data_IF_719161117804
#
_entry.id   IF_719161117804
#
_cell.length_a   1.000
_cell.length_b   1.000
_cell.length_c   1.000
_cell.angle_alpha   90.00
_cell.angle_beta   90.00
_cell.angle_gamma   90.00
#
_symmetry.space_group_name_H-M   'P 1'
#
loop_
_entity.id
_entity.type
_entity.pdbx_description
1 polymer ?
#
# COMPACT_ATOMS: atom_id res chain seq x y z
N UNK A 1 3.98 6.27 -9.78
CA UNK A 1 3.58 7.11 -8.27
C UNK A 1 3.37 5.99 -7.11
N UNK A 2 2.19 5.71 -7.67
CA UNK A 2 1.29 4.72 -6.65
C UNK A 2 2.93 3.28 -6.34
N UNK A 3 3.35 2.90 -6.82
CA UNK A 3 4.67 1.88 -6.78
C UNK A 3 5.78 2.85 -5.88
N UNK A 4 5.81 3.98 -6.13
CA UNK A 4 6.77 4.53 -4.83
C UNK A 4 6.10 4.91 -3.80
N UNK A 5 5.11 5.18 -3.59
CA UNK A 5 4.35 4.97 -1.95
C UNK A 5 4.32 3.47 -1.45
N UNK A 6 4.01 2.71 -2.12
CA UNK A 6 4.18 1.56 -1.78
C UNK A 6 5.54 1.33 -1.07
N UNK A 7 6.75 1.37 -2.22
CA UNK A 7 7.90 1.40 -1.69
C UNK A 7 8.29 2.04 -0.24
N UNK A 8 7.91 3.24 -0.08
CA UNK A 8 8.02 3.68 1.00
C UNK A 8 7.77 3.13 2.11
N UNK A 9 6.23 2.41 1.75
CA UNK A 9 4.99 2.07 2.78
C UNK A 9 6.11 0.78 3.44
N UNK A 10 6.66 -0.06 2.20
CA UNK A 10 7.15 -1.13 2.73
C UNK A 10 8.70 -1.05 3.67
N UNK A 11 9.37 0.11 3.34
CA UNK A 11 10.42 0.20 4.34
C UNK A 11 11.13 -0.04 2.84
N UNK A 12 11.45 -0.13 1.79
CA UNK A 12 12.05 -0.84 0.61
C UNK A 12 13.12 0.64 0.38
N UNK A 13 13.09 1.44 1.05
CA UNK A 13 14.11 2.56 0.66
C UNK A 13 15.57 2.59 1.03
N UNK A 14 16.58 2.95 -0.35
CA UNK A 14 18.09 2.51 -0.74
C UNK A 14 18.87 3.84 -0.47
N UNK A 15 19.96 3.94 0.29
CA UNK A 15 20.72 4.96 0.99
C UNK A 15 20.96 5.21 -0.78
N UNK A 16 21.43 6.72 -1.13
CA UNK A 16 22.18 7.23 -2.18
C UNK A 16 23.40 6.58 -1.98
N UNK A 17 23.82 6.45 -3.39
CA UNK A 17 25.19 6.21 -3.36
C UNK A 17 26.25 6.45 -2.70
N UNK A 18 26.59 7.59 -3.10
CA UNK A 18 27.12 8.56 -2.35
C UNK A 18 27.36 7.96 -0.81
N UNK A 19 26.55 8.04 -0.13
CA UNK A 19 26.42 8.18 1.08
C UNK A 19 26.70 6.57 1.62
N UNK A 20 26.14 5.26 0.66
CA UNK A 20 26.35 3.81 0.29
C UNK A 20 28.28 3.60 0.24
N UNK A 21 28.59 4.35 -0.25
CA UNK A 21 30.37 4.14 -0.34
C UNK A 21 30.99 4.54 0.94
N UNK A 22 30.34 5.31 1.81
CA UNK A 22 31.03 5.32 3.01
C UNK A 22 31.15 4.43 4.44
N UNK A 23 32.46 3.79 4.52
CA UNK A 23 32.50 2.80 5.19
C UNK A 23 31.87 2.48 6.30
N UNK A 24 31.20 3.64 7.13
CA UNK A 24 30.78 3.73 8.52
C UNK A 24 28.91 3.74 7.89
N UNK A 25 28.76 3.41 7.18
CA UNK A 25 26.92 3.68 6.40
C UNK A 25 27.00 2.36 5.62
N UNK A 26 28.35 2.03 4.78
CA UNK A 26 27.92 0.85 3.84
C UNK A 26 27.51 -0.41 4.68
N UNK A 27 25.96 -1.14 4.17
CA UNK A 27 25.42 -2.39 5.08
C UNK A 27 24.09 -1.87 5.74
N UNK A 28 24.37 -0.50 6.23
CA UNK A 28 23.39 0.00 7.15
C UNK A 28 22.21 0.98 6.04
N UNK A 29 21.02 0.79 6.90
CA UNK A 29 20.14 0.97 6.04
C UNK A 29 18.85 1.40 7.08
N UNK A 30 18.08 2.77 6.68
CA UNK A 30 17.01 3.29 7.87
C UNK A 30 16.26 3.99 7.23
N UNK A 31 14.83 3.23 7.11
CA UNK A 31 13.82 4.03 6.23
C UNK A 31 12.96 3.92 7.63
N UNK A 32 12.26 5.24 7.33
CA UNK A 32 10.94 5.88 8.29
C UNK A 32 9.71 4.80 8.02
N UNK A 33 9.35 4.37 9.21
CA UNK A 33 7.76 4.01 9.28
C UNK A 33 6.99 4.95 9.17
N UNK A 34 7.02 6.34 9.47
CA UNK A 34 6.06 7.30 10.47
C UNK A 34 5.34 7.30 9.22
N UNK A 35 5.16 7.44 7.69
CA UNK A 35 4.40 7.67 6.83
C UNK A 35 3.39 6.74 7.23
N UNK A 36 3.70 5.23 6.73
CA UNK A 36 3.22 3.97 7.10
C UNK A 36 2.52 3.90 7.93
N UNK A 37 2.78 4.00 9.50
CA UNK A 37 2.12 4.39 10.53
C UNK A 37 0.89 5.39 10.70
N UNK A 38 0.70 6.32 10.15
CA UNK A 38 0.53 7.53 9.59
C UNK A 38 -0.79 6.91 9.09
N UNK A 39 -0.75 6.66 8.11
CA UNK A 39 -1.98 6.23 7.02
C UNK A 39 -2.69 4.99 7.57
N UNK A 40 -2.14 3.84 8.01
CA UNK A 40 -2.69 2.86 8.34
C UNK A 40 -3.26 3.27 9.47
N UNK A 41 -2.93 4.22 10.82
CA UNK A 41 -3.76 4.82 12.04
C UNK A 41 -5.06 5.25 11.06
N UNK A 42 -4.91 6.58 9.90
CA UNK A 42 -6.19 7.23 9.61
C UNK A 42 -6.79 6.03 8.79
N UNK A 43 -6.27 4.72 7.85
CA UNK A 43 -7.16 3.64 7.72
C UNK A 43 -8.27 3.06 8.96
N UNK A 44 -7.36 2.78 9.76
CA UNK A 44 -8.52 2.26 10.89
C UNK A 44 -9.31 3.08 11.69
N UNK A 45 -8.73 4.34 11.69
CA UNK A 45 -9.76 4.89 12.50
C UNK A 45 -11.47 5.79 11.30
N UNK A 46 -11.09 5.58 9.66
CA UNK A 46 -12.24 5.87 9.19
C UNK A 46 -13.07 4.66 8.47
N UNK A 47 -12.25 3.27 8.72
CA UNK A 47 -12.71 2.08 8.65
C UNK A 47 -13.69 1.70 9.76
N UNK A 48 -13.56 2.04 11.10
CA UNK A 48 -14.61 2.06 11.80
C UNK A 48 -15.87 3.08 11.96
N UNK A 49 -15.89 3.50 10.69
CA UNK A 49 -17.15 4.71 11.06
C UNK A 49 -17.84 3.77 9.26
N UNK A 50 -18.79 3.29 9.92
CA UNK A 50 -19.69 3.01 8.77
C UNK A 50 -20.24 4.71 8.04
N UNK A 51 -20.40 4.27 6.85
CA UNK A 51 -20.94 5.08 6.04
C UNK A 51 -22.73 5.22 6.20
N UNK A 52 -23.37 6.18 6.58
CA UNK A 52 -24.89 6.62 6.44
C UNK A 52 -25.29 6.63 5.41
N UNK A 53 -26.16 5.52 4.62
CA UNK A 53 -26.50 5.33 3.10
C UNK A 53 -27.83 6.41 3.27
N UNK A 54 -27.83 7.43 2.89
CA UNK A 54 -29.02 8.31 2.62
C UNK A 54 -29.17 8.39 0.97
N UNK A 55 -31.07 8.12 1.11
CA UNK A 55 -31.66 8.25 -0.43
C UNK A 55 -32.61 9.52 -0.60
N UNK A 56 -32.31 10.53 -0.80
CA UNK A 56 -33.02 11.52 -1.55
C UNK A 56 -34.45 11.41 -2.36
N UNK A 57 -35.30 11.44 -1.02
CA UNK A 57 -36.71 11.04 -1.95
C UNK A 57 -37.11 11.98 -3.32
N UNK A 58 -37.31 11.51 -4.21
CA UNK A 58 -37.88 12.09 -5.64
C UNK A 58 -38.78 13.53 -5.43
N UNK A 59 -39.41 13.25 -4.65
CA UNK A 59 -41.24 13.88 -4.80
C UNK A 59 -41.60 13.47 -3.04
N UNK A 60 -42.15 14.57 -2.66
CA UNK A 60 -42.93 14.67 -1.31
C UNK A 60 -44.17 14.53 -1.06
N UNK A 61 -43.75 12.97 -1.12
CA UNK A 61 -45.42 11.76 -1.36
C UNK A 61 -45.11 11.28 -0.14
N UNK A 62 -45.82 10.79 0.95
CA UNK A 62 -45.73 9.48 1.58
C UNK A 62 -45.24 8.15 0.74
N UNK A 63 -46.12 7.35 -0.09
CA UNK A 63 -45.08 6.26 -1.19
C UNK A 63 -43.67 6.62 -1.51
N UNK A 64 -43.12 7.70 -1.55
CA UNK A 64 -41.85 7.88 -1.81
C UNK A 64 -41.11 8.21 -0.79
N UNK A 65 -41.08 8.60 0.27
CA UNK A 65 -40.59 7.88 1.61
C UNK A 65 -40.64 6.63 1.58
N UNK A 66 -41.67 5.83 2.18
CA UNK A 66 -41.84 4.41 1.93
C UNK A 66 -41.03 3.60 1.37
N UNK A 67 -40.73 3.81 -0.04
CA UNK A 67 -40.11 3.39 -1.05
C UNK A 67 -38.40 3.89 -0.84
N UNK A 68 -38.29 4.91 -0.64
CA UNK A 68 -36.61 5.48 0.19
C UNK A 68 -36.27 4.34 0.95
N UNK A 69 -37.20 4.53 2.12
CA UNK A 69 -36.82 3.87 3.18
C UNK A 69 -36.98 2.12 3.25
N UNK A 70 -37.45 1.59 2.14
CA UNK A 70 -36.87 0.44 2.04
C UNK A 70 -35.92 -0.15 1.48
N UNK A 71 -35.49 1.29 0.49
CA UNK A 71 -34.14 0.79 -0.27
C UNK A 71 -32.84 1.30 0.71
N UNK A 72 -33.06 2.06 1.13
CA UNK A 72 -31.86 2.58 2.62
C UNK A 72 -32.01 1.25 3.28
N UNK A 73 -32.89 0.56 3.72
CA UNK A 73 -33.05 -0.89 4.70
C UNK A 73 -32.21 -1.61 3.78
N UNK A 74 -32.65 -2.04 2.39
CA UNK A 74 -31.92 -2.77 1.72
C UNK A 74 -30.28 -2.85 1.24
N UNK A 75 -30.17 -1.54 1.16
CA UNK A 75 -28.74 -1.02 0.93
C UNK A 75 -27.43 -1.36 2.35
N UNK A 76 -28.05 -0.89 3.46
CA UNK A 76 -27.30 -0.95 4.73
C UNK A 76 -27.11 -2.53 4.98
N UNK A 77 -28.30 -2.98 4.65
CA UNK A 77 -28.36 -4.86 4.52
C UNK A 77 -26.99 -5.44 3.84
N UNK A 78 -26.98 -4.80 2.89
CA UNK A 78 -25.86 -4.95 1.46
C UNK A 78 -24.57 -4.66 2.31
N UNK A 79 -25.04 -3.66 2.69
CA UNK A 79 -23.37 -2.91 3.13
C UNK A 79 -22.82 -4.03 4.61
N UNK A 80 -23.87 -4.23 5.30
CA UNK A 80 -23.35 -4.89 6.29
C UNK A 80 -22.90 -6.17 6.22
N UNK A 81 -23.52 -6.71 4.89
CA UNK A 81 -23.05 -8.04 4.81
C UNK A 81 -21.78 -8.27 3.59
N UNK A 82 -21.69 -6.75 2.88
CA UNK A 82 -20.18 -6.66 2.33
C UNK A 82 -18.96 -6.87 3.64
N UNK A 83 -19.11 -6.83 4.54
CA UNK A 83 -18.23 -6.03 5.29
C UNK A 83 -18.08 -7.55 6.34
N UNK A 84 -18.82 -8.91 6.18
CA UNK A 84 -18.84 -10.10 6.85
C UNK A 84 -17.49 -10.92 6.34
N UNK A 85 -16.94 -10.97 5.10
CA UNK A 85 -16.11 -11.56 4.83
C UNK A 85 -14.32 -11.01 4.72
N UNK A 86 -13.73 -11.96 5.38
CA UNK A 86 -12.44 -11.80 4.74
C UNK A 86 -11.43 -11.07 6.72
N UNK A 87 -10.28 -11.48 6.39
CA UNK A 87 -9.68 -10.81 7.48
C UNK A 87 -9.79 -9.26 7.78
N UNK A 88 -9.63 -8.68 6.31
CA UNK A 88 -10.58 -7.26 6.25
C UNK A 88 -11.67 -7.01 5.41
N UNK A 89 -12.24 -6.01 5.89
CA UNK A 89 -14.05 -5.84 5.32
C UNK A 89 -13.71 -5.15 4.15
N UNK A 90 -14.30 -5.03 3.22
CA UNK A 90 -14.24 -4.52 1.55
C UNK A 90 -14.41 -2.87 2.10
N UNK A 91 -15.29 -2.31 3.04
CA UNK A 91 -14.88 -0.87 3.43
C UNK A 91 -13.71 -0.57 4.09
N UNK A 92 -13.08 -1.61 4.69
CA UNK A 92 -11.76 -1.09 5.35
C UNK A 92 -10.48 -0.96 4.30
N UNK A 93 -10.30 -2.27 3.13
CA UNK A 93 -10.09 -2.03 2.06
C UNK A 93 -9.99 -0.67 0.98
N UNK A 94 -10.95 -0.16 0.65
CA UNK A 94 -11.76 0.74 0.28
C UNK A 94 -11.38 1.95 0.76
N UNK A 95 -11.50 2.21 2.48
CA UNK A 95 -10.35 3.18 3.09
C UNK A 95 -8.94 3.22 3.09
N UNK A 96 -8.39 2.29 2.98
CA UNK A 96 -6.93 1.95 2.68
C UNK A 96 -6.55 2.39 1.56
N UNK A 97 -7.12 2.26 0.55
CA UNK A 97 -6.76 2.84 -1.15
C UNK A 97 -7.26 4.02 -0.76
N UNK A 98 -8.21 4.69 -0.28
CA UNK A 98 -8.45 5.92 -0.89
C UNK A 98 -7.32 7.02 0.24
N UNK A 99 -7.08 6.27 1.46
CA UNK A 99 -6.04 6.70 2.89
C UNK A 99 -4.81 7.01 1.54
N UNK A 100 -4.24 6.03 0.67
CA UNK A 100 -2.60 5.72 0.38
C UNK A 100 -2.42 6.63 -0.78
N UNK A 101 -3.97 6.12 -1.68
CA UNK A 101 -3.45 6.77 -3.10
C UNK A 101 -4.51 7.79 -3.62
N UNK A 102 -5.15 8.30 -2.59
CA UNK A 102 -6.80 9.44 -3.00
C UNK A 102 -7.10 8.74 -4.07
N UNK A 103 -6.94 6.99 -4.49
CA UNK A 103 -8.05 6.90 -5.43
C UNK A 103 -9.01 5.54 -4.88
N UNK A 104 -9.65 4.52 -5.28
CA UNK A 104 -10.06 3.05 -5.28
C UNK A 104 -10.94 2.90 -6.67
N UNK A 105 -10.37 2.10 -6.79
CA UNK A 105 -10.83 1.10 -7.59
C UNK A 105 -11.40 -0.48 -6.99
N UNK A 106 -12.52 -0.49 -7.51
CA UNK A 106 -13.48 -2.11 -6.94
C UNK A 106 -14.35 -1.99 -8.24
N UNK A 107 -14.18 -4.03 -8.59
CA UNK A 107 -15.51 -4.69 -9.33
C UNK A 107 -16.54 -4.95 -8.75
N UNK A 108 -17.66 -4.52 -8.88
CA UNK A 108 -18.97 -5.53 -8.45
C UNK A 108 -19.54 -6.58 -8.76
N UNK A 109 -19.32 -7.89 -8.36
CA UNK A 109 -20.07 -9.05 -9.11
C UNK A 109 -20.93 -9.12 -8.40
N UNK A 110 -22.36 -9.53 -9.47
CA UNK A 110 -23.97 -10.38 -9.26
C UNK A 110 -23.44 -11.60 -9.14
N UNK A 111 -23.80 -12.38 -8.04
CA UNK A 111 -23.45 -13.87 -8.07
C UNK A 111 -24.33 -14.58 -8.38
N UNK A 112 -25.71 -14.29 -7.97
CA UNK A 112 -26.45 -14.92 -8.84
C UNK A 112 -26.97 -14.88 -10.27
N UNK A 113 -26.32 -13.77 -10.94
CA UNK A 113 -26.06 -13.75 -12.16
C UNK A 113 -24.94 -14.79 -13.11
N UNK A 114 -23.87 -14.85 -12.24
CA UNK A 114 -22.60 -15.45 -12.51
C UNK A 114 -23.04 -17.12 -11.99
N UNK A 115 -23.76 -16.89 -10.90
CA UNK A 115 -23.64 -18.62 -10.92
C UNK A 115 -24.86 -19.41 -11.89
N UNK A 116 -25.76 -18.45 -12.44
CA UNK A 116 -27.23 -19.28 -12.63
C UNK A 116 -27.28 -20.40 -13.65
N UNK A 117 -27.71 -21.50 -12.83
CA UNK A 117 -27.79 -22.58 -13.39
C UNK A 117 -26.99 -23.62 -12.42
N UNK A 118 -26.07 -23.09 -11.66
CA UNK A 118 -25.12 -23.70 -10.81
C UNK A 118 -26.25 -24.26 -9.60
N UNK A 119 -26.25 -25.62 -9.04
CA UNK A 119 -27.29 -25.96 -8.14
C UNK A 119 -26.26 -26.48 -6.96
N UNK A 120 -24.98 -26.47 -7.01
CA UNK A 120 -24.58 -26.79 -5.69
C UNK A 120 -24.41 -26.78 -4.24
N UNK A 121 -24.31 -27.33 -3.86
CA UNK A 121 -24.73 -27.09 -2.28
C UNK A 121 -23.98 -25.81 -1.42
N UNK A 122 -22.70 -25.68 -2.30
CA UNK A 122 -21.64 -24.36 -2.05
C UNK A 122 -22.16 -23.07 -2.17
N UNK A 123 -22.46 -23.28 -4.06
CA UNK A 123 -23.53 -21.96 -4.13
C UNK A 123 -24.66 -21.83 -3.84
N UNK A 124 -25.65 -22.23 -3.02
CA UNK A 124 -26.99 -21.88 -2.16
C UNK A 124 -26.14 -21.21 -0.92
N UNK A 125 -25.32 -22.15 -0.26
CA UNK A 125 -24.73 -21.27 0.74
C UNK A 125 -24.13 -20.11 0.46
N UNK A 126 -23.39 -19.88 -0.45
CA UNK A 126 -22.84 -18.51 -0.92
C UNK A 126 -24.16 -17.45 -1.15
N UNK A 127 -25.03 -18.10 -2.02
CA UNK A 127 -25.92 -17.11 -2.44
C UNK A 127 -26.71 -16.38 -1.15
N UNK A 128 -26.81 -17.40 -0.26
CA UNK A 128 -27.89 -17.05 1.34
C UNK A 128 -26.70 -16.03 1.70
N UNK A 129 -25.30 -15.60 1.60
CA UNK A 129 -24.58 -15.37 2.73
C UNK A 129 -24.52 -13.59 2.07
N UNK A 130 -24.29 -13.56 0.83
CA UNK A 130 -24.33 -12.54 -0.29
C UNK A 130 -24.89 -12.57 -1.03
N UNK A 131 -25.35 -11.40 -1.88
CA UNK A 131 -25.89 -11.54 -3.66
C UNK A 131 -24.69 -11.27 -3.97
N UNK A 132 -23.97 -9.97 -3.62
CA UNK A 132 -22.73 -9.24 -4.35
C UNK A 132 -21.52 -9.84 -3.43
N UNK A 133 -20.10 -9.99 -4.85
CA UNK A 133 -18.89 -9.91 -4.37
C UNK A 133 -18.73 -8.30 -4.77
N UNK A 134 -17.35 -8.21 -4.19
CA UNK A 134 -16.77 -7.09 -3.89
C UNK A 134 -15.11 -7.25 -3.96
N UNK A 135 -14.50 -6.88 -4.93
CA UNK A 135 -13.58 -6.95 -5.14
C UNK A 135 -12.81 -5.63 -5.44
N UNK A 136 -12.13 -5.09 -4.16
CA UNK A 136 -11.28 -4.13 -4.39
C UNK A 136 -9.36 -4.42 -4.80
N UNK A 137 -9.19 -3.82 -6.55
CA UNK A 137 -8.20 -3.29 -6.34
C UNK A 137 -7.35 -2.28 -6.17
N UNK A 138 -5.88 -2.71 -6.40
CA UNK A 138 -4.55 -1.84 -6.54
C UNK A 138 -5.03 -0.81 -7.55
N UNK A 139 -5.01 0.64 -7.98
CA UNK A 139 -5.74 1.69 -8.23
C UNK A 139 -3.98 1.25 -9.62
N UNK A 140 -2.66 1.52 -9.56
CA UNK A 140 -1.93 0.90 -10.40
C UNK A 140 -2.26 -0.14 -11.44
N UNK A 141 -3.65 -1.00 -11.02
CA UNK A 141 -3.58 -2.21 -11.80
C UNK A 141 -4.82 -2.04 -12.85
N UNK A 142 -5.54 -0.65 -12.45
CA UNK A 142 -6.72 -0.33 -13.19
C UNK A 142 -6.48 1.04 -13.96
N UNK A 143 -6.79 0.57 -15.17
CA UNK A 143 -6.97 1.60 -16.19
C UNK A 143 -8.50 2.13 -16.74
N UNK A 144 -8.71 3.25 -16.19
CA UNK A 144 -10.20 3.65 -16.73
C UNK A 144 -10.07 5.02 -18.34
N UNK A 145 -11.05 4.51 -19.06
CA UNK A 145 -11.32 5.45 -19.90
C UNK A 145 -12.54 6.22 -19.77
N UNK A 146 -12.45 7.36 -19.49
CA UNK A 146 -13.25 7.99 -19.38
C UNK A 146 -13.61 9.13 -20.59
N UNK A 147 -14.89 9.24 -21.28
CA UNK A 147 -15.68 10.13 -22.46
C UNK A 147 -16.20 11.30 -21.91
N UNK A 148 -16.72 12.28 -22.11
CA UNK A 148 -17.42 13.32 -21.66
C UNK A 148 -18.87 12.98 -20.93
N UNK A 149 -19.30 11.74 -21.69
CA UNK A 149 -20.58 11.56 -20.61
C UNK A 149 -20.40 10.14 -19.50
N UNK A 150 -18.93 10.06 -19.44
CA UNK A 150 -18.94 9.20 -18.11
C UNK A 150 -17.52 7.98 -18.40
N UNK A 151 -17.66 6.71 -17.48
CA UNK A 151 -17.16 5.81 -17.56
C UNK A 151 -17.39 4.97 -19.22
N UNK A 152 -16.23 4.41 -19.94
CA UNK A 152 -16.62 4.08 -21.14
C UNK A 152 -15.90 2.35 -20.54
N UNK A 153 -14.90 2.41 -20.60
CA UNK A 153 -14.15 1.10 -20.35
C UNK A 153 -13.14 1.04 -19.28
N UNK A 154 -12.87 -0.09 -18.79
CA UNK A 154 -12.36 -0.63 -18.14
C UNK A 154 -11.15 -1.78 -18.12
N UNK A 155 -9.75 -1.45 -17.47
CA UNK A 155 -8.94 -2.62 -18.28
C UNK A 155 -7.74 -2.65 -17.02
N UNK A 156 -8.39 -3.92 -16.71
CA UNK A 156 -7.62 -4.16 -14.97
C UNK A 156 -6.68 -5.23 -15.74
N UNK A 157 -4.98 -5.10 -15.52
CA UNK A 157 -4.08 -5.44 -15.79
C UNK A 157 -3.35 -6.08 -14.65
N UNK A 158 -3.10 -7.51 -13.99
CA UNK A 158 -3.12 -8.09 -13.48
C UNK A 158 -1.98 -8.94 -13.56
N UNK A 159 -0.88 -9.13 -12.77
CA UNK A 159 0.48 -10.26 -12.90
C UNK A 159 -0.04 -11.17 -12.06
N UNK A 160 -0.24 -12.98 -13.47
CA UNK A 160 -0.44 -13.83 -12.38
C UNK A 160 0.84 -15.06 -13.03
N UNK A 161 0.59 -16.04 -11.97
CA UNK A 161 1.40 -17.17 -12.82
C UNK A 161 0.62 -18.41 -13.51
N UNK A 162 1.70 -18.86 -14.39
CA UNK A 162 0.65 -19.91 -15.12
C UNK A 162 -0.15 -20.64 -14.41
N UNK A 163 0.24 -21.15 -13.39
CA UNK A 163 -0.55 -22.53 -12.26
C UNK A 163 -1.81 -21.09 -11.70
N UNK A 164 -1.93 -19.67 -11.31
CA UNK A 164 -2.93 -19.44 -10.99
C UNK A 164 -3.87 -19.01 -12.17
N UNK A 165 -3.57 -18.76 -13.08
CA UNK A 165 -4.17 -19.04 -14.70
C UNK A 165 -4.97 -19.75 -15.18
N UNK A 166 -4.23 -21.10 -14.70
CA UNK A 166 -4.71 -22.67 -14.97
C UNK A 166 -5.98 -22.82 -13.69
N UNK A 167 -5.33 -22.52 -12.60
CA UNK A 167 -6.56 -22.75 -11.31
C UNK A 167 -8.12 -21.38 -11.72
N UNK A 168 -7.68 -20.61 -12.22
CA UNK A 168 -8.93 -19.40 -12.20
C UNK A 168 -9.91 -19.68 -13.83
N UNK A 169 -9.22 -20.48 -14.57
CA UNK A 169 -9.75 -20.61 -15.94
C UNK A 169 -10.03 -22.11 -16.38
N UNK A 170 -8.84 -22.98 -14.97
CA UNK A 170 -9.26 -23.97 -16.01
C UNK A 170 -8.06 -24.89 -16.77
N UNK A 171 -7.65 -25.55 -16.48
CA UNK A 171 -6.37 -26.10 -17.42
C UNK A 171 -6.94 -27.05 -19.04
N UNK A 172 -8.50 -26.93 -19.30
CA UNK A 172 -8.74 -27.32 -20.02
C UNK A 172 -9.42 -26.23 -21.14
N UNK A 173 -9.40 -25.21 -20.44
CA UNK A 173 -9.71 -23.90 -21.29
C UNK A 173 -8.72 -23.60 -22.45
N UNK A 174 -9.88 -23.42 -23.19
CA UNK A 174 -9.20 -23.40 -25.18
C UNK A 174 -8.24 -22.20 -24.92
N UNK A 175 -8.49 -21.38 -24.60
CA UNK A 175 -7.10 -19.44 -24.48
C UNK A 175 -6.42 -20.59 -23.46
N UNK A 176 -6.22 -21.36 -22.66
CA UNK A 176 -5.28 -21.90 -21.57
C UNK A 176 -4.42 -23.04 -22.28
N UNK A 177 -5.21 -23.69 -23.54
CA UNK A 177 -4.17 -24.78 -24.04
C UNK A 177 -3.34 -23.69 -25.16
N UNK A 178 -4.09 -22.64 -25.86
CA UNK A 178 -2.89 -22.47 -26.64
C UNK A 178 -2.26 -20.87 -26.06
N UNK A 179 -2.36 -20.25 -24.71
CA UNK A 179 -1.22 -20.00 -23.99
C UNK A 179 -0.02 -21.14 -23.62
N UNK A 180 -0.74 -22.84 -23.03
CA UNK A 180 0.80 -23.87 -23.34
C UNK A 180 0.95 -24.11 -24.94
N UNK A 181 0.60 -24.21 -25.93
CA UNK A 181 0.97 -24.27 -27.12
C UNK A 181 2.19 -23.23 -27.49
N UNK A 182 1.76 -21.85 -27.54
CA UNK A 182 2.32 -20.53 -28.08
C UNK A 182 3.67 -20.35 -27.02
N UNK A 183 3.60 -20.86 -25.64
CA UNK A 183 4.41 -19.99 -25.06
C UNK A 183 5.34 -21.50 -24.01
N UNK A 184 4.42 -22.57 -23.95
CA UNK A 184 5.39 -23.72 -22.93
C UNK A 184 5.34 -24.85 -23.84
N UNK A 185 6.44 -25.25 -24.17
CA UNK A 185 6.95 -26.01 -25.53
C UNK A 185 6.52 -27.75 -24.75
N UNK A 186 5.79 -27.79 -23.94
CA UNK A 186 5.51 -29.40 -23.53
C UNK A 186 4.56 -29.09 -22.84
N UNK A 187 2.27 -29.74 -23.37
CA UNK A 187 1.33 -30.18 -22.83
C UNK A 187 1.73 -30.86 -21.70
N UNK A 188 2.30 -31.92 -21.28
CA UNK A 188 2.35 -33.46 -20.79
C UNK A 188 3.12 -33.42 -19.71
N UNK A 189 4.35 -32.73 -19.65
CA UNK A 189 5.38 -32.65 -18.37
C UNK A 189 5.41 -31.13 -17.90
N UNK A 190 4.41 -30.64 -17.53
CA UNK A 190 4.83 -29.16 -16.92
C UNK A 190 5.57 -29.04 -15.63
N UNK A 191 6.62 -28.38 -15.56
CA UNK A 191 8.06 -28.39 -14.17
C UNK A 191 7.31 -27.33 -13.79
N UNK A 192 8.23 -27.54 -12.45
CA UNK A 192 7.80 -26.48 -11.45
C UNK A 192 8.74 -25.09 -11.75
N UNK A 193 9.55 -24.79 -12.26
CA UNK A 193 9.54 -23.80 -13.64
C UNK A 193 9.09 -23.26 -14.53
N UNK A 194 7.98 -23.84 -15.09
CA UNK A 194 7.31 -23.27 -15.95
C UNK A 194 5.92 -23.02 -15.38
N UNK A 195 5.52 -23.68 -14.14
CA UNK A 195 3.93 -23.49 -13.49
C UNK A 195 4.02 -21.42 -12.71
N UNK A 196 5.79 -21.41 -12.69
CA UNK A 196 6.09 -20.57 -12.17
C UNK A 196 6.21 -19.05 -13.15
N UNK A 197 6.46 -19.44 -14.67
CA UNK A 197 6.05 -18.30 -15.42
C UNK A 197 5.09 -17.58 -15.01
N UNK A 198 5.27 -16.37 -15.31
CA UNK A 198 4.72 -15.04 -15.23
C UNK A 198 3.79 -14.54 -16.20
N UNK A 199 2.62 -14.44 -16.39
CA UNK A 199 1.82 -13.87 -17.38
C UNK A 199 1.27 -12.09 -16.87
N UNK A 200 0.99 -11.54 -17.86
CA UNK A 200 -0.04 -10.18 -17.33
C UNK A 200 -1.18 -10.65 -18.03
N UNK A 201 -2.33 -10.74 -17.33
CA UNK A 201 -3.91 -10.91 -17.31
C UNK A 201 -3.92 -9.56 -17.83
N UNK A 202 -4.93 -9.53 -18.85
CA UNK A 202 -5.70 -7.94 -19.11
C UNK A 202 -7.07 -8.12 -18.97
N UNK A 203 -7.86 -7.45 -18.26
CA UNK A 203 -9.69 -7.71 -17.80
C UNK A 203 -9.82 -6.10 -18.38
N UNK A 204 -10.88 -6.49 -19.94
CA UNK A 204 -11.25 -5.28 -20.65
C UNK A 204 -12.93 -5.53 -20.13
N UNK A 205 -13.55 -4.55 -19.62
CA UNK A 205 -14.90 -4.24 -19.24
C UNK A 205 -15.42 -3.11 -20.03
N UNK A 206 -16.18 -3.55 -21.16
CA UNK A 206 -16.50 -1.78 -21.84
C UNK A 206 -18.37 -2.05 -21.68
N UNK A 207 -19.26 -1.57 -22.00
CA UNK A 207 -20.72 -1.08 -22.02
C UNK A 207 -21.35 -2.94 -22.35
N UNK A 208 -20.78 -3.52 -23.54
CA UNK A 208 -21.59 -4.45 -23.76
C UNK A 208 -20.67 -5.94 -23.49
N UNK A 209 -19.05 -6.02 -23.51
CA UNK A 209 -18.76 -7.14 -23.63
C UNK A 209 -17.52 -6.85 -22.22
N UNK A 210 -16.90 -8.20 -21.69
CA UNK A 210 -15.75 -8.33 -21.25
C UNK A 210 -15.15 -9.48 -21.84
N UNK A 211 -13.88 -9.13 -22.09
CA UNK A 211 -12.63 -9.37 -22.84
C UNK A 211 -11.54 -9.48 -22.12
N UNK A 212 -10.93 -10.71 -22.11
CA UNK A 212 -10.12 -11.29 -21.13
C UNK A 212 -8.71 -12.03 -22.23
N UNK A 213 -7.67 -11.26 -22.18
CA UNK A 213 -6.19 -12.21 -22.72
C UNK A 213 -4.85 -11.62 -22.05
N UNK A 214 -4.38 -12.83 -22.12
CA UNK A 214 -3.08 -13.06 -21.30
C UNK A 214 -1.79 -12.47 -22.73
N UNK A 215 -0.73 -11.86 -22.06
CA UNK A 215 0.86 -11.71 -22.54
C UNK A 215 1.70 -12.50 -22.05
N UNK A 216 2.44 -12.71 -22.34
CA UNK A 216 4.16 -13.42 -21.44
C UNK A 216 4.57 -12.12 -20.90
N UNK A 217 4.72 -12.38 -20.09
CA UNK A 217 5.46 -11.20 -18.51
C UNK A 217 6.96 -11.02 -18.28
N UNK A 218 7.85 -12.64 -18.86
CA UNK A 218 8.96 -11.95 -19.38
C UNK A 218 9.91 -12.05 -17.54
N UNK A 219 8.97 -12.76 -16.51
CA UNK A 219 9.36 -12.82 -15.29
C UNK A 219 9.29 -11.15 -14.39
N UNK A 220 8.56 -10.47 -15.03
CA UNK A 220 8.77 -9.24 -14.52
C UNK A 220 7.45 -9.10 -13.61
N UNK A 221 7.27 -8.44 -12.91
CA UNK A 221 6.11 -8.09 -11.58
C UNK A 221 5.35 -6.94 -12.19
N UNK A 222 6.01 -6.36 -13.54
CA UNK A 222 4.92 -5.21 -13.51
C UNK A 222 4.33 -5.56 -14.56
N UNK A 223 2.99 -5.06 -14.80
CA UNK A 223 2.44 -5.37 -15.79
C UNK A 223 3.11 -4.56 -17.47
N UNK A 224 3.01 -5.29 -18.62
CA UNK A 224 3.37 -5.16 -19.64
C UNK A 224 2.27 -4.12 -20.66
N UNK A 225 2.16 -2.76 -20.29
CA UNK A 225 1.45 -1.71 -20.64
C UNK A 225 1.44 -1.52 -22.21
N UNK A 226 2.44 -2.14 -22.97
CA UNK A 226 2.58 -1.51 -24.39
C UNK A 226 2.36 -3.23 -25.13
N UNK A 227 2.15 -4.31 -24.89
CA UNK A 227 1.99 -5.49 -25.15
C UNK A 227 0.32 -5.31 -25.92
N UNK A 228 0.54 -5.38 -27.51
CA UNK A 228 -0.31 -5.33 -28.62
C UNK A 228 -1.31 -6.28 -29.11
N UNK A 229 -0.34 -7.81 -28.64
CA UNK A 229 -0.59 -9.24 -28.66
C UNK A 229 -0.93 -9.87 -27.83
N UNK A 230 -1.98 -10.45 -27.55
CA UNK A 230 -2.15 -11.49 -26.63
C UNK A 230 -2.94 -12.62 -27.21
N UNK A 231 -3.08 -14.12 -25.91
CA UNK A 231 -3.80 -15.00 -26.45
C UNK A 231 -5.03 -14.61 -26.00
N UNK A 232 -6.34 -14.44 -26.14
CA UNK A 232 -7.79 -14.41 -25.84
C UNK A 232 -7.88 -15.74 -24.93
N UNK A 233 -8.43 -15.22 -23.79
CA UNK A 233 -8.77 -16.53 -22.54
C UNK A 233 -11.17 -16.15 -23.07
N UNK A 234 -11.25 -15.59 -22.94
CA UNK A 234 -12.58 -15.09 -22.75
C UNK A 234 -12.54 -13.93 -23.34
N UNK A 235 -14.05 -13.94 -24.46
CA UNK A 235 -15.12 -12.88 -25.12
C UNK A 235 -16.17 -13.05 -24.78
N UNK A 236 -17.08 -12.24 -24.22
CA UNK A 236 -18.24 -12.54 -23.48
C UNK A 236 -19.30 -11.86 -24.10
N UNK A 237 -20.77 -11.21 -24.35
CA UNK A 237 -21.44 -10.30 -23.62
C UNK A 237 -21.68 -10.66 -22.27
N UNK A 238 -21.40 -9.41 -21.39
CA UNK A 238 -21.85 -9.63 -20.01
C UNK A 238 -23.25 -9.21 -19.73
N UNK A 239 -23.96 -8.68 -20.56
CA UNK A 239 -25.19 -8.58 -20.71
C UNK A 239 -25.93 -7.16 -19.20
N UNK A 240 -25.32 -6.30 -18.96
CA UNK A 240 -25.33 -5.23 -17.75
C UNK A 240 -25.46 -3.89 -18.58
N UNK A 241 -26.71 -3.38 -18.19
CA UNK A 241 -26.95 -2.18 -18.87
C UNK A 241 -26.13 -0.80 -18.11
N UNK A 242 -24.75 -1.64 -17.82
CA UNK A 242 -23.67 -0.57 -16.87
C UNK A 242 -22.45 -1.32 -16.51
N UNK A 243 -21.28 -0.43 -16.87
CA UNK A 243 -20.05 -1.33 -16.25
C UNK A 243 -19.97 -1.33 -15.14
N UNK A 244 -19.48 -2.62 -14.54
CA UNK A 244 -19.74 -2.99 -13.02
C UNK A 244 -18.48 -3.15 -12.18
N UNK A 245 -18.23 -1.69 -12.45
CA UNK A 245 -16.56 -0.97 -12.19
C UNK A 245 -17.23 0.30 -11.24
N UNK A 246 -16.53 0.46 -9.89
CA UNK A 246 -16.04 1.81 -9.37
C UNK A 246 -15.01 2.70 -9.70
N UNK A 247 -14.87 3.15 -9.70
CA UNK A 247 -13.51 4.06 -9.64
C UNK A 247 -14.05 5.75 -9.84
N UNK A 248 -13.10 5.90 -8.34
CA UNK A 248 -13.18 6.98 -7.95
C UNK A 248 -11.59 7.78 -7.54
N UNK A 249 -10.65 8.28 -8.46
CA UNK A 249 -9.71 9.03 -8.73
C UNK A 249 -9.63 10.44 -8.46
N UNK A 250 -8.73 10.87 -7.55
CA UNK A 250 -8.37 12.42 -7.02
C UNK A 250 -7.78 12.69 -7.35
N UNK A 251 -5.97 12.27 -7.93
CA UNK A 251 -5.25 12.27 -8.16
C UNK A 251 -4.10 13.02 -7.75
N UNK A 252 -4.50 13.49 -6.30
CA UNK A 252 -3.56 13.40 -5.13
C UNK A 252 -3.50 12.57 -3.62
N UNK A 253 -2.33 12.03 -3.67
CA UNK A 253 -2.46 11.23 -3.03
C UNK A 253 -1.19 11.71 -1.86
N UNK A 254 -1.70 11.71 -0.01
CA UNK A 254 -1.44 12.65 0.59
C UNK A 254 0.52 12.26 0.41
N UNK A 255 0.79 11.51 -0.04
CA UNK A 255 2.30 11.30 -0.18
C UNK A 255 3.15 11.54 -0.67
N UNK A 256 2.29 12.24 -2.45
CA UNK A 256 3.20 12.49 -3.44
C UNK A 256 3.73 14.13 -3.74
N UNK A 257 3.36 14.54 -2.57
CA UNK A 257 4.12 16.20 -2.33
C UNK A 257 5.61 15.34 -1.67
N UNK A 258 5.52 14.67 -0.62
CA UNK A 258 6.81 14.24 -0.07
C UNK A 258 7.49 13.56 -0.55
N UNK A 259 7.26 12.82 -1.75
CA UNK A 259 7.89 11.82 -2.37
C UNK A 259 8.55 12.28 -3.41
N UNK A 260 7.51 13.46 -4.58
CA UNK A 260 7.87 14.59 -5.68
C UNK A 260 9.26 15.19 -5.09
N UNK A 261 9.07 15.90 -4.26
CA UNK A 261 10.09 16.85 -3.50
C UNK A 261 11.41 15.96 -3.17
N UNK A 262 11.66 14.69 -2.70
CA UNK A 262 12.37 13.82 -1.95
C UNK A 262 12.54 14.17 -0.48
N UNK A 263 11.59 14.89 0.32
CA UNK A 263 11.39 15.26 1.75
C UNK A 263 11.75 14.01 2.40
N UNK A 264 10.76 12.67 1.75
CA UNK A 264 10.97 11.39 2.60
C UNK A 264 12.77 10.50 2.25
N UNK A 265 13.23 11.27 1.40
CA UNK A 265 14.57 10.22 0.72
C UNK A 265 15.35 11.02 1.54
N UNK A 266 15.24 12.31 1.78
CA UNK A 266 16.23 13.17 2.51
C UNK A 266 16.05 13.19 3.94
N UNK A 267 14.89 13.03 4.71
CA UNK A 267 14.51 12.70 6.16
C UNK A 267 15.28 11.32 6.26
N UNK A 268 15.22 10.23 5.24
CA UNK A 268 16.02 8.97 5.33
C UNK A 268 17.09 9.01 5.34
N UNK A 269 17.69 9.49 4.57
CA UNK A 269 19.62 10.06 4.21
C UNK A 269 19.86 10.53 5.90
N UNK A 270 19.34 11.41 6.32
CA UNK A 270 19.81 12.25 7.55
C UNK A 270 19.58 11.76 8.97
N UNK A 271 18.52 10.95 8.85
CA UNK A 271 18.11 9.90 10.04
C UNK A 271 19.73 8.63 9.81
N UNK A 272 19.98 8.10 8.96
CA UNK A 272 20.76 6.96 8.47
C UNK A 272 22.00 7.37 8.94
N UNK A 273 22.97 8.87 8.52
CA UNK A 273 23.56 9.85 8.72
C UNK A 273 23.91 9.61 10.43
N UNK A 274 22.69 10.62 11.16
CA UNK A 274 22.93 10.45 12.42
C UNK A 274 23.02 8.82 13.11
N UNK A 275 22.20 8.21 12.80
CA UNK A 275 22.40 6.29 13.56
C UNK A 275 24.06 5.85 13.74
N UNK A 276 23.95 5.77 11.93
CA UNK A 276 25.46 5.12 11.65
C UNK A 276 26.74 6.29 12.18
N UNK A 277 26.55 7.48 12.36
CA UNK A 277 27.80 8.22 12.58
C UNK A 277 27.40 7.95 14.75
N UNK A 278 26.86 7.78 15.52
CA UNK A 278 26.30 7.56 16.72
C UNK A 278 26.74 5.83 17.18
N UNK A 279 26.69 5.14 15.97
CA UNK A 279 26.68 3.74 15.97
C UNK A 279 28.33 3.48 16.17
N UNK A 280 29.11 4.74 14.73
CA UNK A 280 30.15 4.42 14.69
C UNK A 280 31.24 4.90 15.88
N UNK A 281 30.34 6.06 16.88
CA UNK A 281 31.28 6.83 17.88
C UNK A 281 31.21 5.73 18.85
N UNK A 282 29.75 4.81 19.23
CA UNK A 282 30.25 3.95 20.19
C UNK A 282 31.02 2.86 20.37
N UNK A 283 30.87 2.20 18.59
CA UNK A 283 32.07 1.59 18.35
C UNK A 283 33.55 1.55 18.17
N UNK A 284 34.10 3.38 18.56
CA UNK A 284 35.19 3.46 18.23
C UNK A 284 35.99 3.25 19.87
N UNK A 285 37.13 3.27 19.96
CA UNK A 285 38.05 3.22 20.97
C UNK A 285 37.88 4.42 21.78
N UNK A 286 37.33 4.85 22.89
CA UNK A 286 37.43 5.83 23.27
C UNK A 286 38.75 6.17 24.35
N UNK A 287 39.63 5.88 23.57
CA UNK A 287 40.68 5.78 24.77
C UNK A 287 41.86 5.99 23.90
N UNK A 288 42.59 7.53 24.41
CA UNK A 288 44.16 7.49 23.75
C UNK A 288 44.93 6.68 24.67
N UNK A 289 45.85 6.01 24.12
CA UNK A 289 47.16 4.65 24.81
C UNK A 289 48.62 5.66 24.06
N UNK A 290 49.00 6.34 25.01
CA UNK A 290 50.50 6.29 24.83
C UNK A 290 51.53 5.49 25.45
N UNK A 291 51.78 4.65 24.71
CA UNK A 291 52.92 3.58 25.58
C UNK A 291 54.50 4.24 25.36
N UNK A 292 55.73 4.02 26.04
CA UNK A 292 56.95 4.84 25.84
C UNK A 292 57.79 4.70 24.94
N UNK A 293 57.56 3.40 24.00
CA UNK A 293 58.26 3.03 22.88
C UNK A 293 57.70 3.81 21.28
N UNK A 294 56.14 4.18 21.52
CA UNK A 294 55.19 4.48 20.50
C UNK A 294 54.83 3.31 19.96
N UNK A 295 54.79 2.33 20.13
CA UNK A 295 54.05 1.01 19.77
C UNK A 295 53.33 0.10 20.63
N UNK A 296 51.92 0.05 19.73
CA UNK A 296 50.68 -0.83 20.44
C UNK A 296 51.22 -2.38 21.05
N UNK A 297 53.14 -2.35 21.27
CA UNK A 297 53.02 -3.63 21.51
C UNK A 297 52.99 -3.86 23.58
N UNK A 298 52.20 -4.95 23.84
CA UNK A 298 51.93 -4.96 25.10
C UNK A 298 50.67 -4.50 26.28
N UNK A 299 49.90 -3.64 25.22
CA UNK A 299 48.32 -3.62 25.20
C UNK A 299 47.70 -4.56 24.58
N UNK A 300 46.55 -5.20 25.55
CA UNK A 300 45.36 -6.16 25.08
C UNK A 300 44.37 -5.40 25.29
N UNK A 301 43.45 -4.81 24.41
CA UNK A 301 41.94 -4.95 24.22
C UNK A 301 41.15 -5.82 23.71
N UNK A 302 40.56 -6.31 24.39
CA UNK A 302 39.34 -7.38 24.25
C UNK A 302 38.07 -6.58 23.49
N UNK A 303 38.53 -7.21 22.17
CA UNK A 303 37.31 -6.17 21.57
C UNK A 303 35.51 -6.77 21.58
N UNK A 304 35.35 -8.08 22.39
CA UNK A 304 34.40 -8.92 22.69
C UNK A 304 33.64 -8.88 23.91
N UNK A 305 34.28 -8.47 24.80
CA UNK A 305 34.06 -8.16 26.32
C UNK A 305 34.24 -6.88 26.86
N UNK A 306 33.56 -5.83 26.32
CA UNK A 306 33.58 -4.37 26.61
C UNK A 306 33.52 -4.23 28.46
N UNK A 307 33.63 -4.95 29.14
CA UNK A 307 33.54 -4.69 30.67
C UNK A 307 35.30 -5.38 31.27
N UNK A 308 35.87 -6.02 30.56
CA UNK A 308 37.17 -6.43 30.82
C UNK A 308 38.48 -5.12 31.07
N UNK A 309 38.54 -5.00 32.11
CA UNK A 309 40.07 -3.83 32.44
C UNK A 309 41.39 -4.29 31.06
N UNK A 310 41.88 -2.84 30.58
CA UNK A 310 42.22 -2.95 29.64
C UNK A 310 43.47 -3.38 29.92
N UNK A 311 44.42 -4.24 29.72
CA UNK A 311 45.82 -4.63 30.55
C UNK A 311 46.39 -4.25 29.97
N UNK A 312 47.82 -3.01 30.55
CA UNK A 312 48.81 -2.04 30.18
C UNK A 312 50.11 -2.41 31.17
N UNK A 313 51.28 -2.09 30.26
CA UNK A 313 52.45 -2.35 30.69
C UNK A 313 52.78 -0.93 31.57
N UNK A 314 53.42 -1.22 33.18
CA UNK A 314 54.23 -0.48 33.51
C UNK A 314 54.95 1.10 33.18
N UNK A 315 53.94 2.35 32.96
CA UNK A 315 54.39 3.57 32.35
C UNK A 315 53.63 3.84 30.94
N UNK A 316 52.50 2.97 30.76
CA UNK A 316 51.78 3.39 29.56
C UNK A 316 50.44 4.40 29.99
N UNK A 317 50.62 5.58 29.70
CA UNK A 317 49.28 6.44 29.91
C UNK A 317 48.41 6.76 28.99
N UNK A 318 46.82 6.05 29.85
CA UNK A 318 45.50 6.00 29.11
C UNK A 318 44.96 7.46 29.67
N UNK A 319 44.55 7.81 28.23
CA UNK A 319 43.84 9.51 28.56
C UNK A 319 42.16 9.14 27.50
N UNK A 320 41.54 8.83 28.79
CA UNK A 320 40.13 9.13 28.32
C UNK A 320 39.77 9.84 27.21
N UNK A 321 39.50 9.93 25.60
CA UNK A 321 38.50 10.92 24.88
C UNK A 321 37.91 11.54 24.76
N UNK A 322 37.00 12.71 25.26
CA UNK A 322 36.14 13.16 25.65
C UNK A 322 35.41 13.05 24.61
N UNK A 323 33.88 11.77 24.23
CA UNK A 323 33.70 11.76 22.62
C UNK A 323 33.40 12.63 22.35
N UNK A 324 33.26 13.34 21.22
CA UNK A 324 32.43 14.09 20.46
C UNK A 324 30.89 13.77 20.14
N UNK A 325 30.50 14.66 20.67
CA UNK A 325 29.22 14.64 20.82
C UNK A 325 28.59 14.71 19.14
N UNK A 326 27.38 13.10 19.42
CA UNK A 326 26.69 13.68 17.76
C UNK A 326 26.31 14.80 17.36
N UNK A 327 27.14 15.00 16.49
CA UNK A 327 26.79 16.70 15.91
C UNK A 327 25.26 17.52 15.84
N UNK A 328 24.87 18.37 16.99
CA UNK A 328 24.04 18.89 17.02
C UNK A 328 23.16 19.61 16.09
N UNK A 329 24.06 19.70 14.91
CA UNK A 329 23.59 20.70 14.07
C UNK A 329 23.01 19.34 13.00
N UNK A 330 23.20 18.31 12.98
CA UNK A 330 22.33 17.13 12.63
C UNK A 330 21.77 16.84 12.69
N UNK A 331 21.50 16.51 14.29
CA UNK A 331 20.01 16.23 14.85
C UNK A 331 19.18 16.82 14.72
N UNK A 332 19.25 18.30 14.90
CA UNK A 332 18.54 19.51 14.26
C UNK A 332 17.88 19.57 13.25
N UNK A 333 18.97 19.44 12.25
CA UNK A 333 18.40 19.12 10.97
C UNK A 333 17.51 17.58 10.97
N UNK A 334 18.05 16.76 11.34
CA UNK A 334 16.59 15.91 11.17
C UNK A 334 15.56 16.09 11.84
N UNK A 335 15.04 16.86 13.13
CA UNK A 335 13.68 17.30 13.47
C UNK A 335 13.29 18.30 12.82
N UNK A 336 14.28 19.28 12.05
CA UNK A 336 13.67 19.98 10.93
C UNK A 336 12.87 19.02 10.09
N UNK A 337 13.47 18.55 9.22
CA UNK A 337 13.04 17.69 8.30
C UNK A 337 11.64 16.55 8.66
N UNK A 338 12.08 16.08 9.74
CA UNK A 338 10.73 15.18 10.69
C UNK A 338 9.43 16.32 10.60
N UNK A 339 9.83 17.52 10.74
CA UNK A 339 8.52 18.28 10.98
C UNK A 339 8.38 18.92 10.03
N UNK A 340 8.93 19.01 8.71
CA UNK A 340 8.70 19.04 7.11
C UNK A 340 7.95 18.03 6.52
N UNK A 341 8.58 17.19 6.55
CA UNK A 341 7.89 15.49 6.13
C UNK A 341 6.42 15.33 7.27
N UNK A 342 6.29 15.86 8.63
CA UNK A 342 4.69 16.22 9.30
C UNK A 342 4.12 17.24 8.57
N UNK A 343 4.43 18.17 8.52
CA UNK A 343 3.28 19.05 8.25
C UNK A 343 2.79 19.23 6.44
N UNK A 344 3.58 18.40 5.58
CA UNK A 344 2.93 17.77 4.33
C UNK A 344 2.22 16.69 4.15
N UNK A 345 2.23 15.61 5.55
CA UNK A 345 1.45 14.10 5.55
C UNK A 345 0.52 14.28 6.68
N UNK A 346 0.10 15.19 7.66
CA UNK A 346 -0.65 15.83 8.71
C UNK A 346 -1.27 14.87 9.50
N UNK A 347 -0.83 13.51 9.15
CA UNK A 347 -2.35 12.58 9.87
C UNK A 347 -1.27 12.07 10.94
N UNK A 348 -0.36 12.56 11.60
CA UNK A 348 0.54 12.36 12.86
C UNK A 348 -0.25 12.71 14.18
N UNK A 349 -1.60 14.10 14.39
CA UNK A 349 -2.39 14.24 14.88
C UNK A 349 -3.65 12.55 15.17
N UNK A 350 -3.67 11.93 14.59
CA UNK A 350 -4.50 10.60 14.37
C UNK A 350 -3.33 9.88 14.34
N UNK A 351 -2.40 9.44 14.68
CA UNK A 351 -1.09 8.12 14.66
C UNK A 351 -0.38 8.48 16.47
N UNK A 352 -0.56 9.71 16.70
CA UNK A 352 -0.25 9.74 18.06
C UNK A 352 -0.94 10.93 18.98
N UNK A 353 -2.52 10.30 19.40
CA UNK A 353 -3.12 10.96 20.27
C UNK A 353 -2.54 11.33 21.79
N UNK A 354 -1.45 10.45 21.96
CA UNK A 354 -1.08 10.54 23.09
C UNK A 354 -0.01 12.05 23.63
N UNK A 355 0.79 12.28 22.23
CA UNK A 355 1.52 13.42 22.22
C UNK A 355 0.30 14.93 22.66
N UNK A 356 -1.12 14.34 22.49
CA UNK A 356 -1.89 15.96 22.97
C UNK A 356 -2.33 15.67 24.04
N UNK A 357 -2.55 14.33 25.26
CA UNK A 357 -2.80 14.19 26.12
C UNK A 357 -2.02 14.44 27.38
N UNK A 358 -1.21 15.35 26.95
CA UNK A 358 -0.22 15.13 28.54
C UNK A 358 -0.20 16.88 28.56
N UNK A 359 0.24 17.70 27.25
CA UNK A 359 0.73 18.93 27.45
C UNK A 359 -0.23 20.07 26.74
N UNK A 360 -1.00 19.51 26.15
CA UNK A 360 -1.83 20.83 25.37
C UNK A 360 -3.25 20.78 26.17
N UNK A 361 -3.69 22.09 25.13
CA UNK A 361 -5.44 22.24 26.24
C UNK A 361 -5.97 21.41 24.99
N UNK A 362 -7.35 20.89 25.54
CA UNK A 362 -8.54 20.28 25.01
C UNK A 362 -8.69 21.09 23.40
N UNK A 363 -8.96 22.51 23.71
CA UNK A 363 -9.48 23.23 22.49
C UNK A 363 -8.19 22.97 21.25
N UNK A 364 -7.18 23.03 21.49
CA UNK A 364 -5.58 23.46 20.82
C UNK A 364 -5.37 21.35 20.01
N UNK A 365 -6.09 20.28 20.90
CA UNK A 365 -6.34 19.15 20.42
C UNK A 365 -7.29 18.89 19.56
N UNK A 366 -8.41 19.41 19.73
CA UNK A 366 -9.47 19.64 18.81
C UNK A 366 -9.40 20.45 17.80
N UNK A 367 -9.11 21.31 17.91
CA UNK A 367 -8.53 22.29 16.78
C UNK A 367 -7.24 21.32 15.44
N UNK A 368 -6.69 20.81 16.25
CA UNK A 368 -5.48 20.03 15.59
C UNK A 368 -6.67 18.49 14.69
N UNK A 369 -7.45 17.86 15.64
CA UNK A 369 -7.94 17.04 14.94
C UNK A 369 -8.91 17.02 13.82
N UNK A 370 -9.44 18.29 14.09
CA UNK A 370 -10.26 18.87 12.78
C UNK A 370 -9.15 19.30 11.71
N UNK A 371 -8.08 19.97 12.13
CA UNK A 371 -7.43 20.27 10.49
C UNK A 371 -6.80 18.98 10.09
N UNK A 372 -6.62 17.70 10.90
CA UNK A 372 -5.81 16.80 10.58
C UNK A 372 -7.22 15.81 9.86
N UNK A 373 -8.67 15.99 10.17
CA UNK A 373 -9.37 15.48 9.58
C UNK A 373 -9.80 16.55 7.95
N UNK A 374 -9.72 17.62 7.99
CA UNK A 374 -9.84 18.54 6.74
C UNK A 374 -8.71 18.03 6.08
N UNK A 375 -7.53 17.75 6.33
CA UNK A 375 -6.44 17.36 5.27
C UNK A 375 -6.60 15.73 4.61
N UNK A 376 -7.36 15.04 5.43
CA UNK A 376 -8.07 13.74 5.08
C UNK A 376 -9.01 13.75 4.84
N UNK A 377 -9.89 15.20 3.63
CA UNK A 377 -11.13 15.54 3.30
C UNK A 377 -11.01 14.73 1.77
N UNK A 378 -10.00 14.96 1.31
CA UNK A 378 -9.84 14.52 -0.10
C UNK A 378 -9.79 12.82 -0.29
N UNK A 379 -9.24 12.14 0.80
CA UNK A 379 -9.30 10.70 0.89
C UNK A 379 -10.72 10.00 1.31
N UNK A 380 -11.26 11.16 1.72
CA UNK A 380 -12.31 10.54 2.90
C UNK A 380 -13.62 11.02 1.39
N UNK A 381 -13.37 11.95 0.76
CA UNK A 381 -14.18 12.00 -0.52
C UNK A 381 -14.36 10.99 -1.44
N UNK A 382 -12.80 10.44 -1.59
CA UNK A 382 -12.46 9.56 -2.85
C UNK A 382 -13.56 8.25 -2.39
N UNK A 383 -13.48 7.78 -1.22
CA UNK A 383 -13.85 6.31 -0.31
C UNK A 383 -15.24 7.19 -0.20
N UNK A 384 -15.88 8.40 0.66
CA UNK A 384 -17.39 8.25 0.26
C UNK A 384 -17.72 8.04 -1.56
N UNK A 385 -17.26 8.66 -1.86
CA UNK A 385 -17.55 8.51 -3.77
C UNK A 385 -17.65 7.18 -4.46
N UNK A 386 -17.02 6.61 -3.71
CA UNK A 386 -16.83 5.10 -4.26
C UNK A 386 -17.60 3.99 -4.11
N UNK A 387 -18.10 4.41 -2.45
CA UNK A 387 -19.24 3.77 -2.00
C UNK A 387 -20.45 4.07 -2.46
N UNK A 388 -20.09 5.27 -2.75
CA UNK A 388 -21.94 6.07 -3.34
C UNK A 388 -21.98 5.00 -4.48
N UNK A 389 -21.22 5.50 -5.38
CA UNK A 389 -20.85 4.77 -6.93
C UNK A 389 -21.01 3.00 -6.87
N UNK A 390 -20.55 2.29 -5.84
CA UNK A 390 -20.66 1.18 -5.50
C UNK A 390 -22.35 0.44 -5.39
N UNK A 391 -23.21 1.30 -4.64
CA UNK A 391 -24.45 0.89 -4.48
C UNK A 391 -25.83 1.87 -5.54
N UNK A 392 -24.92 2.63 -5.99
CA UNK A 392 -25.80 2.97 -7.32
C UNK A 392 -25.90 2.17 -8.61
#
# INVERSE_FOLDING_TARGET
MYAEIDKHRLGQWKPNQALSRLPWIAGHNFSSTSPADTLDAGSRTFATMMPKIAISPLFDNPAEYDRVERHETVLDWHFKRMNMWGKKTTHWKIMESAMRYCSVAFETEYLPYLMKGKKDKRVKALLKNSAFRWTVHHPSTVHSFHSKYGLECVVLAKVMTLKELMDDFGKESKGIQEVLEKHVMKKDNLTATDLMQTFTLYKCTDWDYVCMWVTPNNSSMNANPNATKGVELMHKEHGLNFIPWVIADNEDPILKNAINTGLLDNLNNLRLLSYSAAVSMVAASQQWIRTPDGTLTGVHIDNENPMQPIVTDSNTQITPINQMRPNDSVEQKVQQAQQEVYTTTVAQILADANKLAGNENFSTANMAYKVAIGSLALARDAAARAEAMGFY
#
